data_IF_102705833643
#
_entry.id   IF_102705833643
#
_cell.length_a   1.000
_cell.length_b   1.000
_cell.length_c   1.000
_cell.angle_alpha   90.00
_cell.angle_beta   90.00
_cell.angle_gamma   90.00
#
_symmetry.space_group_name_H-M   'P 1'
#
loop_
_entity.id
_entity.type
_entity.pdbx_description
1 polymer ?
#
# COMPACT_ATOMS: atom_id res chain seq x y z
N UNK A 1 48.05 26.60 22.83
CA UNK A 1 46.74 25.72 22.34
C UNK A 1 45.63 26.57 22.17
N UNK A 2 45.52 27.31 20.81
CA UNK A 2 44.30 28.32 20.73
C UNK A 2 43.35 27.31 19.73
N UNK A 3 42.11 27.40 20.54
CA UNK A 3 41.01 26.87 20.21
C UNK A 3 40.19 28.34 19.18
N UNK A 4 40.04 27.74 17.99
CA UNK A 4 39.19 28.83 17.03
C UNK A 4 37.94 28.35 17.09
N UNK A 5 36.36 29.06 17.65
CA UNK A 5 35.71 29.23 17.87
C UNK A 5 35.03 29.36 16.69
N UNK A 6 34.32 28.22 15.71
CA UNK A 6 34.02 28.41 14.26
C UNK A 6 31.98 29.05 14.21
N UNK A 7 32.18 30.18 13.90
CA UNK A 7 31.05 30.58 13.56
C UNK A 7 30.03 30.58 12.29
N UNK A 8 28.80 30.29 12.39
CA UNK A 8 28.09 29.25 11.73
C UNK A 8 27.81 30.45 10.24
N UNK A 9 28.69 30.74 9.53
CA UNK A 9 28.05 31.81 8.27
C UNK A 9 27.45 30.54 6.96
N UNK A 10 27.66 29.56 7.24
CA UNK A 10 27.23 28.59 6.10
C UNK A 10 25.54 28.77 6.36
N UNK A 11 25.11 28.80 7.73
CA UNK A 11 23.72 28.28 8.46
C UNK A 11 22.89 29.80 7.85
N UNK A 12 23.46 30.81 7.53
CA UNK A 12 22.94 32.18 7.05
C UNK A 12 23.01 31.91 5.47
N UNK A 13 23.35 31.54 5.03
CA UNK A 13 23.66 31.66 3.32
C UNK A 13 22.60 30.36 3.07
N UNK A 14 22.41 29.20 3.70
CA UNK A 14 21.16 28.56 3.15
C UNK A 14 19.51 29.24 3.57
N UNK A 15 19.70 29.80 4.63
CA UNK A 15 18.60 30.75 4.79
C UNK A 15 17.98 31.16 3.88
N UNK A 16 19.20 32.29 3.31
CA UNK A 16 19.04 33.19 2.28
C UNK A 16 18.23 32.66 1.27
N UNK A 17 18.84 31.50 1.17
CA UNK A 17 18.66 31.27 -0.66
C UNK A 17 17.00 30.52 -0.23
N UNK A 18 16.63 30.17 0.68
CA UNK A 18 15.44 29.51 0.83
C UNK A 18 14.37 30.61 0.23
N UNK A 19 14.49 32.26 0.93
CA UNK A 19 13.46 33.06 0.77
C UNK A 19 13.57 33.49 -0.77
N UNK A 20 14.35 33.22 -1.72
CA UNK A 20 14.72 33.51 -3.28
C UNK A 20 14.12 32.57 -3.93
N UNK A 21 13.40 31.44 -3.40
CA UNK A 21 12.55 30.75 -4.72
C UNK A 21 11.03 31.66 -5.02
N UNK A 22 11.41 31.82 -5.94
CA UNK A 22 9.96 32.53 -6.78
C UNK A 22 9.13 31.01 -6.54
N UNK A 23 7.55 32.44 -6.71
CA UNK A 23 6.29 31.43 -6.90
C UNK A 23 6.19 30.51 -7.80
N UNK A 24 6.42 28.80 -7.33
CA UNK A 24 6.41 27.81 -8.29
C UNK A 24 4.84 27.42 -8.62
N UNK A 25 5.09 28.12 -10.45
CA UNK A 25 3.96 27.78 -10.75
C UNK A 25 3.20 26.42 -11.43
N UNK A 26 2.41 25.70 -10.61
CA UNK A 26 2.12 24.39 -10.18
C UNK A 26 1.83 23.31 -11.81
N UNK A 27 2.74 23.53 -13.03
CA UNK A 27 2.79 22.50 -14.13
C UNK A 27 2.26 20.91 -13.68
N UNK A 28 1.23 20.69 -13.95
CA UNK A 28 0.71 19.60 -13.88
C UNK A 28 1.65 17.91 -12.73
N UNK A 29 0.43 18.39 -11.77
CA UNK A 29 1.63 17.22 -10.77
C UNK A 29 0.94 16.15 -11.46
N UNK A 30 1.52 14.71 -11.65
CA UNK A 30 1.24 13.17 -11.32
C UNK A 30 1.29 12.57 -10.23
N UNK A 31 -0.60 13.03 -9.20
CA UNK A 31 -0.61 12.03 -8.34
C UNK A 31 -0.32 10.70 -8.59
N UNK A 32 0.14 9.63 -8.09
CA UNK A 32 -0.20 8.20 -7.55
C UNK A 32 -0.23 8.54 -6.35
N UNK A 33 -1.62 7.73 -5.88
CA UNK A 33 -2.08 7.47 -4.46
C UNK A 33 -1.55 5.80 -4.46
N UNK A 34 -0.86 6.16 -3.04
CA UNK A 34 -0.50 4.86 -2.44
C UNK A 34 -0.92 4.72 -1.34
N UNK A 35 -1.50 3.51 -0.80
CA UNK A 35 -2.71 3.32 -0.20
C UNK A 35 -3.07 3.51 1.35
N UNK A 36 -3.81 3.73 1.37
CA UNK A 36 -4.20 3.43 2.95
C UNK A 36 -5.32 5.16 3.81
N UNK A 37 -6.71 4.81 3.63
CA UNK A 37 -7.57 5.26 3.94
C UNK A 37 -9.02 5.44 3.50
N UNK A 38 -9.80 5.40 4.55
CA UNK A 38 -11.55 4.60 3.85
C UNK A 38 -11.82 6.24 2.91
N UNK A 39 -12.19 6.22 1.75
CA UNK A 39 -12.41 6.86 0.35
C UNK A 39 -13.84 6.62 0.30
N UNK A 40 -14.49 5.95 1.09
CA UNK A 40 -16.20 5.94 0.54
C UNK A 40 -17.04 7.59 0.72
N UNK A 41 -16.23 8.36 1.72
CA UNK A 41 -16.61 9.63 1.90
C UNK A 41 -15.75 10.68 0.82
N UNK A 42 -15.21 10.29 -0.23
CA UNK A 42 -14.13 11.44 -1.27
C UNK A 42 -14.74 12.57 -2.20
N UNK A 43 -16.21 11.86 -2.42
CA UNK A 43 -17.16 11.90 -3.81
C UNK A 43 -17.07 13.67 -2.72
N UNK A 44 -17.69 14.39 -1.62
CA UNK A 44 -18.49 15.30 -1.38
C UNK A 44 -16.98 15.92 -0.69
N UNK A 45 -16.44 15.55 -0.55
CA UNK A 45 -14.89 16.27 0.15
C UNK A 45 -14.39 16.74 -1.11
N UNK A 46 -14.10 16.08 -2.00
CA UNK A 46 -13.47 16.15 -3.41
C UNK A 46 -14.55 17.21 -4.31
N UNK A 47 -15.82 17.23 -4.23
CA UNK A 47 -17.05 18.28 -4.87
C UNK A 47 -16.63 19.72 -4.05
N UNK A 48 -15.94 19.60 -2.60
CA UNK A 48 -16.24 20.78 -2.13
C UNK A 48 -15.12 21.61 -2.28
N UNK A 49 -13.38 20.35 -2.35
CA UNK A 49 -12.07 20.66 -3.04
C UNK A 49 -12.35 21.05 -4.29
N UNK A 50 -13.05 20.43 -5.40
CA UNK A 50 -13.31 21.46 -6.54
C UNK A 50 -13.85 22.71 -6.59
N UNK A 51 -15.11 22.54 -5.74
CA UNK A 51 -15.66 24.28 -5.43
C UNK A 51 -14.93 25.29 -4.95
N UNK A 52 -13.82 25.28 -4.29
CA UNK A 52 -12.55 25.46 -3.30
C UNK A 52 -11.62 25.99 -4.91
N UNK A 53 -11.78 25.77 -5.46
CA UNK A 53 -10.51 26.04 -6.48
C UNK A 53 -9.46 24.43 -6.62
N UNK A 54 -9.58 23.64 -6.43
CA UNK A 54 -8.84 22.61 -6.52
C UNK A 54 -8.97 21.52 -7.09
N UNK A 55 -7.90 21.40 -8.02
CA UNK A 55 -8.27 20.15 -9.19
C UNK A 55 -7.74 18.93 -8.81
N UNK A 56 -8.38 18.63 -7.75
CA UNK A 56 -8.19 17.10 -7.54
C UNK A 56 -9.04 16.19 -7.63
N UNK A 57 -9.45 16.04 -8.89
CA UNK A 57 -10.61 14.79 -9.28
C UNK A 57 -10.10 14.55 -11.22
N UNK A 58 -8.72 14.04 -10.61
CA UNK A 58 -8.50 13.84 -12.78
C UNK A 58 -9.30 12.56 -13.19
N UNK A 59 -10.19 11.92 -12.44
CA UNK A 59 -10.84 10.63 -12.39
C UNK A 59 -12.12 10.96 -13.25
N UNK A 60 -12.80 11.98 -12.09
CA UNK A 60 -14.07 12.26 -12.41
C UNK A 60 -14.05 13.13 -14.21
N UNK A 61 -12.84 13.63 -14.15
CA UNK A 61 -12.55 14.62 -15.35
C UNK A 61 -13.11 13.85 -16.79
N UNK A 62 -14.39 14.28 -17.60
CA UNK A 62 -15.05 13.59 -18.59
C UNK A 62 -13.75 13.48 -20.00
N UNK A 63 -12.71 13.96 -19.90
CA UNK A 63 -11.58 13.18 -20.66
C UNK A 63 -10.56 12.13 -20.15
N UNK A 64 -10.60 11.64 -19.15
CA UNK A 64 -10.04 10.19 -18.85
C UNK A 64 -10.78 8.93 -18.88
N UNK A 65 -9.82 8.57 -19.78
CA UNK A 65 -9.77 7.39 -20.74
C UNK A 65 -9.56 6.19 -20.13
N UNK A 66 -8.44 6.18 -19.46
CA UNK A 66 -7.84 4.55 -18.79
C UNK A 66 -7.22 5.40 -17.47
N UNK A 67 -6.86 4.20 -16.38
CA UNK A 67 -6.77 4.74 -14.92
C UNK A 67 -5.30 3.70 -14.83
N UNK A 68 -4.02 4.44 -14.75
CA UNK A 68 -3.53 3.24 -14.43
C UNK A 68 -3.24 2.85 -12.79
N UNK A 69 -3.09 1.77 -12.54
CA UNK A 69 -2.52 1.27 -10.96
C UNK A 69 -2.46 0.33 -10.72
N UNK A 70 -1.74 -0.21 -9.82
CA UNK A 70 -1.20 -1.09 -8.73
C UNK A 70 -2.85 -2.43 -8.75
N UNK A 71 -3.92 -2.09 -8.63
CA UNK A 71 -4.74 -3.03 -8.40
C UNK A 71 -5.23 -3.26 -7.03
N UNK A 72 -4.97 -2.23 -6.10
CA UNK A 72 -5.43 -2.06 -4.33
C UNK A 72 -6.99 -1.55 -4.69
N UNK A 73 -7.51 -2.29 -3.69
CA UNK A 73 -8.97 -2.40 -3.88
C UNK A 73 -9.66 -0.69 -3.83
N UNK A 74 -8.67 -0.29 -3.06
CA UNK A 74 -9.15 1.54 -3.07
C UNK A 74 -9.37 2.30 -4.48
N UNK A 75 -8.39 1.93 -5.25
CA UNK A 75 -8.09 2.37 -7.07
C UNK A 75 -9.12 1.41 -7.68
N UNK A 76 -9.32 0.19 -7.25
CA UNK A 76 -9.90 0.00 -8.02
C UNK A 76 -11.55 0.30 -8.00
N UNK A 77 -11.94 0.89 -6.47
CA UNK A 77 -13.11 1.33 -6.43
C UNK A 77 -13.45 3.00 -6.92
N UNK A 78 -12.18 3.41 -6.91
CA UNK A 78 -12.28 5.02 -7.74
C UNK A 78 -12.46 4.89 -9.02
N UNK A 79 -11.67 3.84 -10.00
CA UNK A 79 -11.81 3.70 -11.12
C UNK A 79 -13.55 3.25 -11.49
N UNK A 80 -14.28 2.23 -10.01
CA UNK A 80 -15.71 1.90 -10.67
C UNK A 80 -16.51 3.08 -10.67
N UNK A 81 -16.22 3.89 -9.35
CA UNK A 81 -16.97 5.26 -9.11
C UNK A 81 -17.23 6.24 -10.36
N UNK A 82 -15.97 6.23 -10.88
CA UNK A 82 -15.31 7.34 -12.01
C UNK A 82 -16.31 6.62 -13.60
N UNK A 83 -16.07 5.52 -13.55
CA UNK A 83 -16.49 4.68 -15.20
C UNK A 83 -15.63 4.68 -15.90
N UNK A 84 -14.16 4.72 -15.41
CA UNK A 84 -12.93 4.51 -16.00
C UNK A 84 -11.94 3.12 -16.09
N UNK A 85 -11.88 2.40 -17.02
CA UNK A 85 -11.46 1.31 -17.35
C UNK A 85 -10.23 1.24 -17.05
N UNK A 86 -9.14 0.32 -16.25
CA UNK A 86 -8.16 0.04 -16.10
C UNK A 86 -7.20 -0.44 -16.22
N UNK A 87 -5.47 -0.34 -16.41
CA UNK A 87 -4.45 -0.88 -16.84
C UNK A 87 -3.93 -1.11 -15.59
N UNK A 88 -3.55 -2.31 -15.43
CA UNK A 88 -3.34 -2.41 -13.72
C UNK A 88 -1.86 -3.25 -14.10
N UNK A 89 -1.04 -2.89 -12.89
CA UNK A 89 -0.02 -3.28 -12.64
C UNK A 89 0.19 -3.90 -11.20
N UNK A 90 -0.23 -5.39 -10.69
CA UNK A 90 0.34 -6.05 -9.07
C UNK A 90 1.44 -6.09 -9.15
N UNK A 91 1.91 -5.52 -7.59
CA UNK A 91 3.00 -5.46 -7.39
C UNK A 91 3.24 -6.74 -6.32
N UNK A 92 1.89 -6.66 -5.23
CA UNK A 92 2.32 -7.85 -3.91
C UNK A 92 0.84 -7.75 -3.10
N UNK A 93 0.45 -8.44 -1.97
CA UNK A 93 -0.76 -8.76 -1.44
C UNK A 93 -1.49 -9.19 -2.33
N UNK A 94 -3.17 -8.67 -1.79
CA UNK A 94 -4.18 -9.07 -2.57
C UNK A 94 -4.74 -8.53 -4.15
N UNK A 95 -3.48 -7.74 -4.68
CA UNK A 95 -3.47 -6.92 -5.78
C UNK A 95 -3.86 -7.74 -7.31
N UNK A 96 -3.12 -9.14 -6.69
CA UNK A 96 -2.64 -10.43 -8.14
C UNK A 96 -4.76 -10.92 -8.15
N UNK A 97 -5.15 -10.94 -7.07
CA UNK A 97 -6.55 -11.52 -7.02
C UNK A 97 -7.77 -10.11 -7.86
N UNK A 98 -7.74 -9.10 -6.90
CA UNK A 98 -8.19 -8.49 -7.63
C UNK A 98 -8.12 -7.59 -9.13
N UNK A 99 -6.66 -7.72 -9.49
CA UNK A 99 -6.57 -7.40 -10.71
C UNK A 99 -7.49 -8.77 -11.43
N UNK A 100 -6.89 -9.72 -11.27
CA UNK A 100 -7.54 -11.11 -12.47
C UNK A 100 -9.25 -10.86 -12.25
N UNK A 101 -10.08 -10.30 -11.17
CA UNK A 101 -10.97 -9.97 -10.82
C UNK A 101 -11.83 -9.19 -12.38
N UNK A 102 -11.35 -7.60 -12.15
CA UNK A 102 -11.27 -6.79 -13.35
C UNK A 102 -11.12 -7.38 -14.54
N UNK A 103 -10.02 -7.81 -15.03
CA UNK A 103 -9.73 -8.41 -16.23
C UNK A 103 -10.87 -9.63 -16.31
N UNK A 104 -11.54 -10.18 -16.04
CA UNK A 104 -11.97 -11.35 -15.89
C UNK A 104 -13.90 -10.37 -16.41
N UNK A 105 -14.03 -9.25 -15.54
CA UNK A 105 -15.06 -8.60 -16.22
C UNK A 105 -15.27 -7.58 -17.25
N UNK A 106 -14.18 -7.85 -17.97
CA UNK A 106 -13.62 -6.55 -19.04
C UNK A 106 -13.18 -5.97 -19.17
N UNK A 107 -13.17 -5.11 -17.57
CA UNK A 107 -12.94 -3.67 -17.49
C UNK A 107 -11.49 -3.25 -17.32
N UNK A 108 -10.64 -4.28 -17.28
CA UNK A 108 -9.00 -4.16 -16.89
C UNK A 108 -8.16 -4.71 -18.04
N UNK A 109 -7.18 -4.15 -18.46
CA UNK A 109 -5.84 -5.61 -19.05
C UNK A 109 -4.79 -5.06 -17.64
N UNK A 110 -4.27 -6.19 -17.85
CA UNK A 110 -3.02 -6.87 -16.42
C UNK A 110 -1.67 -6.78 -17.45
N UNK A 111 -0.62 -5.88 -16.86
CA UNK A 111 0.82 -5.99 -16.89
C UNK A 111 1.40 -6.36 -16.08
N UNK A 112 2.71 -7.47 -16.25
CA UNK A 112 3.26 -7.68 -15.23
C UNK A 112 4.20 -6.69 -14.93
N UNK A 113 3.90 -5.86 -13.76
CA UNK A 113 5.41 -4.93 -13.28
C UNK A 113 6.86 -5.55 -13.40
N UNK A 114 7.18 -6.58 -13.16
CA UNK A 114 8.35 -6.77 -13.53
C UNK A 114 8.38 -7.12 -15.20
N UNK A 115 7.65 -6.98 -15.85
CA UNK A 115 8.20 -7.30 -18.00
C UNK A 115 7.46 -6.09 -17.90
N UNK A 116 7.20 -5.12 -17.77
CA UNK A 116 6.75 -4.03 -17.82
C UNK A 116 8.11 -2.57 -19.36
N UNK A 117 7.22 -2.41 -20.39
CA UNK A 117 8.28 -2.08 -21.65
C UNK A 117 7.37 -0.65 -21.76
N UNK A 118 7.93 0.03 -22.54
CA UNK A 118 6.98 0.81 -23.07
C UNK A 118 6.18 0.74 -23.88
N UNK A 119 6.81 -0.24 -24.74
CA UNK A 119 5.65 -0.55 -26.34
C UNK A 119 4.78 -1.52 -25.18
N UNK A 120 4.96 -2.37 -24.40
CA UNK A 120 3.48 -3.26 -24.06
C UNK A 120 2.76 -2.21 -23.44
N UNK A 121 3.25 -1.09 -22.49
CA UNK A 121 2.14 -0.22 -21.91
C UNK A 121 1.56 0.75 -22.74
N UNK A 122 2.08 1.36 -24.03
CA UNK A 122 1.46 2.07 -25.49
C UNK A 122 0.29 0.91 -25.96
N UNK A 123 0.54 -0.30 -26.33
CA UNK A 123 -0.25 -1.34 -26.79
C UNK A 123 -1.27 -1.57 -26.33
N UNK A 124 -2.06 -1.82 -24.58
CA UNK A 124 -2.52 -1.68 -24.39
C UNK A 124 -2.75 -0.46 -24.04
N UNK A 125 -2.84 0.82 -23.73
CA UNK A 125 -3.30 1.91 -23.93
C UNK A 125 -4.32 2.16 -24.90
N UNK A 126 -3.42 2.12 -26.03
CA UNK A 126 -3.84 1.89 -27.56
C UNK A 126 -5.57 1.21 -27.71
N UNK A 127 -5.26 -0.04 -27.40
CA UNK A 127 -5.93 -1.55 -27.83
C UNK A 127 -7.25 -0.26 -26.59
N UNK A 128 -7.21 -0.32 -25.17
CA UNK A 128 -8.21 -0.18 -24.13
C UNK A 128 -9.21 1.51 -24.62
N UNK A 129 -8.13 2.53 -25.42
CA UNK A 129 -9.09 3.43 -25.91
C UNK A 129 -9.79 3.31 -27.09
N UNK A 130 -8.93 2.13 -28.06
CA UNK A 130 -9.67 2.13 -29.39
C UNK A 130 -10.66 1.05 -28.85
N UNK A 131 -10.96 -0.03 -28.35
CA UNK A 131 -12.40 -0.90 -27.60
C UNK A 131 -13.22 0.14 -27.36
N UNK A 132 -13.95 0.58 -27.39
CA UNK A 132 -15.22 0.99 -26.45
C UNK A 132 -15.82 0.18 -25.61
N UNK A 133 -15.56 -1.48 -25.64
CA UNK A 133 -16.26 -2.57 -24.73
C UNK A 133 -15.65 -1.74 -23.37
N UNK A 134 -14.33 -1.86 -23.51
CA UNK A 134 -14.13 -1.57 -21.94
C UNK A 134 -14.57 -0.82 -21.23
N UNK A 135 -14.65 0.99 -21.42
CA UNK A 135 -15.99 1.70 -21.21
C UNK A 135 -16.83 1.20 -21.12
N UNK A 136 -17.80 0.66 -22.23
CA UNK A 136 -18.96 0.36 -22.38
C UNK A 136 -19.56 -0.41 -20.62
N UNK A 137 -18.67 -1.61 -20.21
CA UNK A 137 -18.49 -2.45 -19.35
C UNK A 137 -18.28 -1.89 -18.30
N UNK A 138 -17.19 -0.94 -18.19
CA UNK A 138 -17.03 -0.52 -16.91
C UNK A 138 -18.11 0.94 -16.36
N UNK A 139 -18.71 1.22 -17.54
CA UNK A 139 -20.19 2.04 -17.07
C UNK A 139 -21.29 1.60 -16.34
N UNK A 140 -21.61 0.19 -17.42
CA UNK A 140 -22.10 -0.37 -16.53
C UNK A 140 -21.75 -1.12 -14.79
N UNK A 141 -20.62 -1.49 -14.83
CA UNK A 141 -20.39 -1.29 -13.72
C UNK A 141 -20.26 -0.56 -12.61
N UNK A 142 -20.04 0.78 -13.07
CA UNK A 142 -20.24 1.53 -12.53
C UNK A 142 -21.94 2.05 -11.74
N UNK A 143 -22.76 2.08 -12.87
CA UNK A 143 -23.95 1.74 -12.79
C UNK A 143 -24.53 0.79 -11.62
N UNK A 144 -24.13 0.01 -11.15
CA UNK A 144 -24.41 -0.80 -10.64
C UNK A 144 -23.93 -1.01 -9.47
N UNK A 145 -22.59 -0.28 -9.14
CA UNK A 145 -22.12 0.65 -7.21
C UNK A 145 -22.34 1.39 -7.18
N UNK A 146 -23.07 2.18 -8.18
CA UNK A 146 -23.59 3.64 -7.60
C UNK A 146 -24.82 3.28 -7.18
N UNK A 147 -25.67 1.92 -7.40
CA UNK A 147 -26.83 1.89 -7.54
C UNK A 147 -27.12 1.03 -5.77
N UNK A 148 -27.09 2.03 -4.78
CA UNK A 148 -27.17 1.85 -3.46
C UNK A 148 -28.84 2.34 -2.77
N UNK A 149 -29.23 1.31 -1.84
CA UNK A 149 -30.64 1.75 -1.44
C UNK A 149 -30.15 3.03 -0.39
N UNK A 150 -28.85 3.66 0.10
CA UNK A 150 -28.86 4.58 0.87
C UNK A 150 -27.35 5.22 0.47
N UNK A 151 -27.68 6.72 0.48
CA UNK A 151 -26.49 7.66 -0.13
C UNK A 151 -25.52 7.76 1.10
N UNK A 152 -24.28 8.14 0.58
CA UNK A 152 -23.00 8.15 1.14
C UNK A 152 -23.24 8.97 2.21
N UNK A 153 -23.74 9.85 2.00
CA UNK A 153 -23.57 11.10 3.09
C UNK A 153 -25.47 10.65 4.00
N UNK A 154 -25.82 10.21 3.59
CA UNK A 154 -27.09 9.37 4.79
C UNK A 154 -26.43 8.43 5.54
N UNK A 155 -25.72 7.39 4.67
CA UNK A 155 -25.07 6.15 5.43
C UNK A 155 -23.99 6.89 6.55
N UNK A 156 -23.44 7.94 5.94
CA UNK A 156 -22.27 8.70 7.18
C UNK A 156 -22.96 9.79 8.37
N UNK A 157 -23.74 10.15 8.47
CA UNK A 157 -24.47 10.38 9.19
C UNK A 157 -25.16 9.08 10.42
N UNK A 158 -25.94 8.65 9.59
CA UNK A 158 -26.55 7.05 10.30
C UNK A 158 -25.29 6.64 11.05
N UNK A 159 -24.16 6.28 10.67
CA UNK A 159 -23.15 5.54 11.41
C UNK A 159 -22.46 6.38 12.40
N UNK A 160 -21.89 7.45 12.25
CA UNK A 160 -22.20 8.61 13.45
C UNK A 160 -23.06 8.75 14.16
N UNK A 161 -24.39 8.99 14.18
CA UNK A 161 -25.47 8.92 15.18
C UNK A 161 -25.41 7.33 15.95
N UNK A 162 -25.28 6.34 14.98
CA UNK A 162 -25.17 5.29 15.77
C UNK A 162 -23.84 5.28 16.70
N UNK A 163 -23.13 5.79 16.39
CA UNK A 163 -21.59 5.11 17.16
C UNK A 163 -22.38 6.44 18.75
N UNK A 164 -22.81 7.33 18.34
CA UNK A 164 -23.70 8.36 19.64
C UNK A 164 -24.20 8.01 20.85
N UNK A 165 -25.72 7.05 19.85
CA UNK A 165 -26.49 6.31 19.93
C UNK A 165 -25.69 5.15 21.64
N UNK A 166 -25.17 4.40 21.13
CA UNK A 166 -24.35 3.42 21.53
C UNK A 166 -23.07 3.97 22.36
N UNK A 167 -22.75 5.55 23.15
CA UNK A 167 -21.92 5.82 23.71
C UNK A 167 -20.68 5.65 23.60
N UNK A 168 -20.16 5.54 21.95
CA UNK A 168 -18.50 5.48 21.31
C UNK A 168 -19.18 4.02 20.81
N UNK A 169 -20.17 3.09 21.03
CA UNK A 169 -19.91 1.91 20.00
C UNK A 169 -19.01 1.02 20.52
N UNK A 170 -18.73 0.37 21.93
CA UNK A 170 -17.67 -0.44 22.47
C UNK A 170 -17.41 -1.16 21.90
N UNK A 171 -18.43 -2.35 21.29
CA UNK A 171 -18.57 -3.59 20.92
C UNK A 171 -17.65 -3.49 19.32
N UNK A 172 -17.54 -2.15 18.48
CA UNK A 172 -16.71 -1.96 17.19
C UNK A 172 -15.63 -1.56 18.03
N UNK A 173 -14.80 -1.38 18.72
CA UNK A 173 -13.76 -1.15 19.05
C UNK A 173 -12.84 -1.80 19.17
N UNK A 174 -12.03 -1.75 18.35
CA UNK A 174 -10.68 -2.76 18.06
C UNK A 174 -10.06 -2.84 19.64
N UNK A 175 -9.76 -4.52 20.28
CA UNK A 175 -9.16 -4.93 21.56
C UNK A 175 -7.99 -4.02 21.72
N UNK A 176 -7.22 -3.95 20.42
CA UNK A 176 -5.47 -3.49 20.62
C UNK A 176 -5.61 -1.93 21.03
N UNK A 177 -7.08 -1.08 21.25
CA UNK A 177 -6.86 -0.12 22.08
C UNK A 177 -6.07 -0.10 24.02
N UNK A 178 -6.87 -1.65 24.15
CA UNK A 178 -7.09 -1.75 25.83
C UNK A 178 -5.53 -2.54 26.35
N UNK A 179 -5.01 -3.08 25.11
CA UNK A 179 -3.74 -3.81 25.61
C UNK A 179 -2.49 -2.76 26.19
N UNK A 180 -1.95 -3.04 26.68
CA UNK A 180 -0.40 -3.23 27.19
C UNK A 180 0.60 -2.88 26.14
N UNK A 181 1.55 -2.33 26.71
CA UNK A 181 2.80 -2.28 25.52
C UNK A 181 3.01 -3.15 25.07
N UNK A 182 3.45 -4.37 26.26
CA UNK A 182 3.62 -6.09 25.84
C UNK A 182 2.80 -6.98 25.17
N UNK A 183 1.60 -6.36 25.64
CA UNK A 183 0.48 -7.38 24.80
C UNK A 183 0.00 -6.90 23.53
N UNK A 184 0.35 -5.74 23.14
CA UNK A 184 0.23 -5.19 21.86
C UNK A 184 1.27 -5.28 21.36
N UNK A 185 2.61 -5.38 21.58
CA UNK A 185 3.75 -5.91 20.42
C UNK A 185 4.22 -7.79 20.75
N UNK A 186 3.16 -8.26 21.86
CA UNK A 186 2.98 -9.90 21.49
C UNK A 186 4.71 -10.51 22.46
N UNK A 187 5.55 -9.56 23.05
CA UNK A 187 7.18 -9.47 23.55
C UNK A 187 7.23 -11.11 24.31
N UNK A 188 5.98 -11.63 25.11
CA UNK A 188 5.68 -12.88 25.38
C UNK A 188 5.98 -14.21 24.39
N UNK A 189 5.07 -14.12 23.13
CA UNK A 189 5.03 -14.83 22.08
C UNK A 189 6.60 -14.96 21.22
N UNK A 190 7.05 -13.53 20.67
CA UNK A 190 8.36 -13.54 20.35
C UNK A 190 9.63 -14.10 21.45
N UNK A 191 9.28 -13.81 22.41
CA UNK A 191 10.76 -14.57 23.37
C UNK A 191 10.27 -15.86 23.26
N UNK A 192 9.18 -16.69 23.28
CA UNK A 192 9.22 -17.94 23.66
C UNK A 192 9.62 -18.56 22.13
N UNK A 193 9.05 -17.99 20.86
CA UNK A 193 9.49 -18.54 19.68
C UNK A 193 10.91 -18.49 19.55
N UNK A 194 12.06 -17.30 19.65
CA UNK A 194 12.99 -17.27 19.97
C UNK A 194 13.93 -18.30 21.01
N UNK A 195 13.69 -18.81 21.90
CA UNK A 195 13.97 -19.26 22.36
C UNK A 195 13.74 -20.83 22.28
N UNK A 196 12.71 -20.97 21.48
CA UNK A 196 12.66 -22.17 20.81
C UNK A 196 13.80 -22.50 19.04
N UNK A 197 13.70 -21.65 19.05
CA UNK A 197 15.10 -21.11 18.19
C UNK A 197 16.31 -21.39 18.17
N UNK A 198 16.31 -20.62 19.92
CA UNK A 198 17.98 -21.22 20.40
C UNK A 198 18.02 -22.24 21.07
N UNK A 199 17.38 -22.72 21.39
CA UNK A 199 17.27 -24.27 21.74
C UNK A 199 17.69 -25.46 20.95
N UNK A 200 16.74 -25.17 19.59
CA UNK A 200 17.15 -25.87 18.79
C UNK A 200 18.50 -25.95 17.68
N UNK A 201 18.72 -24.79 17.94
CA UNK A 201 20.44 -24.28 17.60
C UNK A 201 21.08 -24.81 18.33
N UNK A 202 20.86 -25.07 19.49
CA UNK A 202 21.94 -25.11 20.40
C UNK A 202 21.94 -26.79 20.48
N UNK A 203 20.73 -27.79 20.17
CA UNK A 203 21.16 -29.09 20.76
C UNK A 203 21.32 -29.53 19.09
N UNK A 204 21.11 -28.39 17.78
CA UNK A 204 22.12 -29.26 16.68
C UNK A 204 23.58 -28.98 16.59
N UNK A 205 24.00 -28.27 17.35
CA UNK A 205 25.29 -27.42 17.40
C UNK A 205 25.77 -28.93 18.38
N UNK A 206 25.75 -28.76 19.45
CA UNK A 206 25.82 -29.91 20.34
C UNK A 206 25.82 -31.16 20.04
N UNK A 207 24.80 -31.84 18.81
CA UNK A 207 24.79 -32.82 18.50
C UNK A 207 25.88 -33.05 17.26
N UNK A 208 25.91 -31.93 16.50
CA UNK A 208 26.81 -32.15 15.43
C UNK A 208 28.84 -32.08 15.98
N UNK A 209 28.64 -31.35 17.37
CA UNK A 209 29.64 -31.10 17.73
C UNK A 209 30.17 -32.69 18.55
N UNK A 210 29.11 -33.49 19.43
CA UNK A 210 29.05 -34.87 19.80
C UNK A 210 29.42 -35.78 18.92
N UNK A 211 28.71 -35.66 17.24
CA UNK A 211 29.08 -36.35 15.99
C UNK A 211 30.78 -36.51 15.77
N UNK A 212 30.56 -34.57 15.64
CA UNK A 212 32.40 -34.68 15.18
C UNK A 212 32.92 -35.28 15.94
N UNK A 213 33.00 -35.23 17.09
CA UNK A 213 34.27 -35.83 18.17
C UNK A 213 34.12 -37.52 18.63
N UNK A 214 32.83 -38.18 18.19
CA UNK A 214 33.18 -39.26 18.01
C UNK A 214 33.25 -39.89 16.73
N UNK A 215 33.12 -39.38 16.12
CA UNK A 215 33.69 -39.82 14.89
C UNK A 215 35.35 -39.72 14.00
N UNK A 216 35.69 -38.72 15.05
CA UNK A 216 37.22 -38.11 14.90
C UNK A 216 37.63 -38.34 15.86
N UNK A 217 37.50 -39.03 16.87
CA UNK A 217 38.68 -39.46 18.39
C UNK A 217 38.72 -41.39 17.79
N UNK A 218 38.46 -41.78 17.03
CA UNK A 218 38.38 -43.66 16.73
C UNK A 218 39.65 -43.36 16.01
N UNK A 219 40.52 -42.59 15.42
CA UNK A 219 41.71 -42.71 14.50
C UNK A 219 43.20 -42.64 15.00
N UNK A 220 43.22 -42.66 16.40
CA UNK A 220 44.66 -42.93 16.85
C UNK A 220 44.41 -44.29 17.42
N UNK A 221 44.86 -45.43 16.42
CA UNK A 221 44.83 -46.90 16.99
C UNK A 221 46.72 -46.62 17.01
N UNK A 222 47.31 -47.29 18.33
CA UNK A 222 48.88 -46.92 18.67
C UNK A 222 49.38 -48.43 17.70
N UNK A 223 50.18 -48.01 16.71
CA UNK A 223 51.17 -48.92 15.83
C UNK A 223 52.13 -49.50 16.80
N UNK A 224 52.24 -50.75 17.38
CA UNK A 224 53.16 -51.60 18.32
C UNK A 224 53.68 -51.55 17.42
N UNK A 225 55.63 -51.21 17.73
CA UNK A 225 56.79 -51.28 17.07
C UNK A 225 56.99 -52.93 17.12
N UNK A 226 57.62 -53.56 16.36
CA UNK A 226 58.25 -54.72 16.78
C UNK A 226 59.67 -54.19 16.46
#
# INVERSE_FOLDING_TARGET
>A
MGSRVWFPTAGLLVWLCCLRLGTVHGGKVLVMPVDGSHWLSMKVLVKELSRRGHENDLLAHPKAKVFMTHGGTHGIYEGICNGVPMLMFPLFGDQGDNVHRMVARGVAEKISAFEVTTETVVAALKKMIQDKSYKKRMEALSQIHLDRPIGPLDLAVFWSEFVMRHKGAPHLRVAAHDLNWFQYHSLDVIGFLVAVVLVVLWVTLKSCTFIFRKCCRKRIVKKKSE
#
